data_IF_930839004935
#
_entry.id   IF_930839004935
#
_cell.length_a   1.000
_cell.length_b   1.000
_cell.length_c   1.000
_cell.angle_alpha   90.00
_cell.angle_beta   90.00
_cell.angle_gamma   90.00
#
_symmetry.space_group_name_H-M   'P 1'
#
loop_
_entity.id
_entity.type
_entity.pdbx_description
1 polymer ?
#
# COMPACT_ATOMS: atom_id res chain seq x y z
N UNK A 1 -23.41 19.19 56.18
CA UNK A 1 -24.64 18.26 55.48
C UNK A 1 -24.61 17.39 54.66
N UNK A 2 -24.71 16.09 54.07
CA UNK A 2 -25.65 15.34 54.82
C UNK A 2 -25.90 15.17 53.08
N UNK A 3 -26.10 13.76 52.49
CA UNK A 3 -25.39 12.63 53.07
C UNK A 3 -25.21 11.94 51.36
N UNK A 4 -24.85 10.56 51.66
CA UNK A 4 -25.15 9.38 51.55
C UNK A 4 -26.20 8.60 50.91
N UNK A 5 -25.79 7.56 50.02
CA UNK A 5 -25.33 5.89 50.18
C UNK A 5 -25.78 5.79 49.06
N UNK A 6 -24.53 4.42 48.40
CA UNK A 6 -24.84 2.98 48.40
C UNK A 6 -26.02 2.17 48.11
N UNK A 7 -25.40 1.14 47.27
CA UNK A 7 -25.75 0.28 47.50
C UNK A 7 -24.85 -1.21 46.59
N UNK A 8 -24.22 -2.05 47.06
CA UNK A 8 -23.71 -3.43 46.80
C UNK A 8 -25.39 -4.13 46.76
N UNK A 9 -24.37 -5.39 45.87
CA UNK A 9 -24.93 -6.87 46.00
C UNK A 9 -24.17 -7.66 45.62
N UNK A 10 -23.43 -8.72 46.54
CA UNK A 10 -22.95 -9.93 46.18
C UNK A 10 -23.55 -11.20 46.11
N UNK A 11 -22.73 -11.96 45.46
CA UNK A 11 -23.74 -13.10 45.82
C UNK A 11 -23.17 -14.76 44.60
N UNK A 12 -23.20 -15.54 43.87
CA UNK A 12 -22.53 -16.71 45.30
C UNK A 12 -22.01 -17.70 44.51
N UNK A 13 -20.74 -18.33 45.04
CA UNK A 13 -20.03 -19.42 44.52
C UNK A 13 -20.99 -20.89 44.28
N UNK A 14 -20.18 -21.61 44.00
CA UNK A 14 -20.16 -23.28 44.34
C UNK A 14 -19.34 -23.89 43.14
N UNK A 15 -18.45 -25.06 43.70
CA UNK A 15 -18.19 -25.82 42.79
C UNK A 15 -18.85 -27.23 43.02
N UNK A 16 -18.32 -27.84 41.79
CA UNK A 16 -17.81 -29.70 42.17
C UNK A 16 -17.34 -30.37 40.77
N UNK A 17 -16.27 -31.27 40.65
CA UNK A 17 -15.85 -31.94 39.72
C UNK A 17 -17.07 -32.89 39.86
N UNK A 18 -16.33 -33.90 38.70
CA UNK A 18 -15.98 -34.80 37.98
C UNK A 18 -15.99 -35.44 36.85
N UNK A 19 -14.88 -36.11 36.40
CA UNK A 19 -14.65 -37.23 35.23
C UNK A 19 -14.86 -38.45 35.45
N UNK A 20 -14.68 -39.33 34.99
CA UNK A 20 -14.99 -39.59 33.18
C UNK A 20 -16.07 -41.15 32.94
N UNK A 21 -16.32 -41.02 31.42
CA UNK A 21 -16.35 -42.89 30.88
C UNK A 21 -16.41 -42.29 29.60
N UNK A 22 -15.31 -42.87 29.32
CA UNK A 22 -14.92 -43.52 27.32
C UNK A 22 -16.23 -44.05 26.68
N UNK A 23 -16.79 -43.90 25.41
CA UNK A 23 -17.06 -44.72 25.18
C UNK A 23 -16.63 -44.42 23.26
N UNK A 24 -16.49 -45.24 22.40
CA UNK A 24 -15.87 -45.39 21.48
C UNK A 24 -16.97 -45.72 20.16
N UNK A 25 -16.95 -44.81 19.20
CA UNK A 25 -18.16 -44.29 17.92
C UNK A 25 -17.59 -44.23 17.57
N UNK A 26 -16.97 -44.43 16.27
CA UNK A 26 -16.60 -44.19 14.73
C UNK A 26 -17.08 -42.55 14.03
N UNK A 27 -16.60 -41.41 13.67
CA UNK A 27 -17.23 -40.39 13.39
C UNK A 27 -16.16 -39.76 11.96
N UNK A 28 -15.62 -40.54 11.06
CA UNK A 28 -15.83 -40.20 9.99
C UNK A 28 -14.97 -38.59 9.86
N UNK A 29 -13.73 -38.30 9.52
CA UNK A 29 -13.45 -37.59 8.88
C UNK A 29 -13.61 -36.54 7.95
N UNK A 30 -14.28 -35.68 8.23
CA UNK A 30 -14.65 -34.33 7.91
C UNK A 30 -13.26 -33.76 7.99
N UNK A 31 -12.20 -33.65 6.61
CA UNK A 31 -11.12 -32.63 6.26
C UNK A 31 -12.03 -31.57 6.03
N UNK A 32 -12.22 -30.86 6.46
CA UNK A 32 -12.99 -29.40 6.37
C UNK A 32 -11.58 -28.35 5.33
N UNK A 33 -11.32 -28.73 4.14
CA UNK A 33 -10.67 -28.05 3.45
C UNK A 33 -11.16 -26.92 3.02
N UNK A 34 -10.89 -25.75 3.87
CA UNK A 34 -10.85 -24.31 3.64
C UNK A 34 -9.57 -24.29 2.08
N UNK A 35 -11.02 -24.07 0.88
CA UNK A 35 -10.69 -24.06 0.13
C UNK A 35 -10.68 -22.45 0.16
N UNK A 36 -9.67 -21.46 -0.16
CA UNK A 36 -8.62 -20.30 -0.50
C UNK A 36 -9.61 -20.30 -1.95
N UNK A 37 -10.70 -19.96 -2.16
CA UNK A 37 -11.39 -19.51 -3.26
C UNK A 37 -10.47 -18.67 -4.07
N UNK A 38 -9.68 -19.25 -4.95
CA UNK A 38 -9.28 -18.41 -6.31
C UNK A 38 -10.86 -18.29 -7.22
N UNK A 39 -11.20 -17.29 -6.79
CA UNK A 39 -12.12 -16.24 -7.41
C UNK A 39 -11.82 -16.18 -8.76
N UNK A 40 -12.27 -17.10 -9.72
CA UNK A 40 -12.01 -16.63 -10.77
C UNK A 40 -12.54 -15.47 -11.73
N UNK A 41 -12.32 -14.49 -11.22
CA UNK A 41 -12.77 -13.03 -11.75
C UNK A 41 -12.07 -12.67 -13.17
N UNK A 42 -13.52 -12.59 -13.75
CA UNK A 42 -12.88 -12.25 -15.31
C UNK A 42 -12.09 -10.89 -15.20
N UNK A 43 -11.21 -10.75 -16.59
CA UNK A 43 -10.30 -9.59 -16.40
C UNK A 43 -10.71 -8.50 -16.85
N UNK A 44 -12.19 -8.25 -16.66
CA UNK A 44 -12.69 -7.39 -17.22
C UNK A 44 -12.53 -6.37 -15.75
N UNK A 45 -12.92 -6.70 -14.45
CA UNK A 45 -13.17 -6.41 -13.31
C UNK A 45 -11.78 -4.80 -13.00
N UNK A 46 -11.06 -4.99 -13.37
CA UNK A 46 -10.08 -3.98 -13.38
C UNK A 46 -9.36 -3.19 -14.57
N UNK A 47 -9.16 -1.99 -14.78
CA UNK A 47 -9.13 -1.11 -16.09
C UNK A 47 -8.42 -0.35 -15.43
N UNK A 48 -7.41 0.04 -16.68
CA UNK A 48 -5.67 0.81 -16.34
C UNK A 48 -5.94 1.84 -17.14
N UNK A 49 -5.50 3.13 -16.59
CA UNK A 49 -4.60 4.08 -17.68
C UNK A 49 -3.28 4.28 -16.89
N UNK A 50 -2.37 4.75 -18.34
CA UNK A 50 -0.91 4.81 -18.00
C UNK A 50 -0.84 6.62 -18.30
N UNK A 51 -0.29 7.21 -17.08
CA UNK A 51 -0.10 8.30 -17.04
C UNK A 51 1.35 9.03 -16.95
N UNK A 52 2.09 9.23 -18.66
CA UNK A 52 3.77 8.90 -18.89
C UNK A 52 4.13 10.46 -18.42
N UNK A 53 3.46 11.27 -18.74
CA UNK A 53 3.43 13.01 -17.92
C UNK A 53 2.20 13.23 -17.38
N UNK A 54 1.76 14.19 -16.88
CA UNK A 54 0.45 14.87 -16.16
C UNK A 54 0.38 15.78 -16.72
N UNK A 55 1.81 16.71 -17.53
CA UNK A 55 1.70 18.29 -17.65
C UNK A 55 1.51 19.18 -16.87
N UNK A 56 1.76 18.59 -15.30
CA UNK A 56 1.85 19.51 -14.50
C UNK A 56 2.92 19.40 -13.48
N UNK A 57 2.84 20.74 -13.18
CA UNK A 57 3.96 20.86 -12.57
C UNK A 57 3.53 20.06 -10.81
N UNK A 58 5.12 19.38 -10.23
CA UNK A 58 5.16 19.07 -9.46
C UNK A 58 4.03 17.83 -8.65
N UNK A 59 3.28 17.11 -9.31
CA UNK A 59 3.03 16.15 -9.97
C UNK A 59 3.84 14.63 -10.38
N UNK A 60 3.79 13.76 -9.64
CA UNK A 60 4.08 12.08 -10.11
C UNK A 60 3.89 11.99 -11.74
N UNK A 61 4.81 11.69 -12.65
CA UNK A 61 4.86 11.18 -13.49
C UNK A 61 5.27 9.59 -13.36
N UNK A 62 4.34 9.02 -14.94
CA UNK A 62 5.07 7.73 -14.81
C UNK A 62 4.30 6.57 -13.95
N UNK A 63 2.73 7.59 -13.54
CA UNK A 63 1.90 6.42 -12.78
C UNK A 63 1.03 5.76 -13.40
N UNK A 64 0.31 4.63 -13.16
CA UNK A 64 -0.21 3.66 -13.53
C UNK A 64 -1.45 3.86 -12.79
N UNK A 65 -3.08 4.13 -12.95
CA UNK A 65 -4.09 4.54 -12.47
C UNK A 65 -4.99 2.82 -12.45
N UNK A 66 -5.40 2.19 -11.61
CA UNK A 66 -6.40 0.91 -11.19
C UNK A 66 -7.25 1.68 -10.66
N UNK A 67 -8.47 1.13 -11.64
CA UNK A 67 -9.77 0.98 -11.38
C UNK A 67 -10.46 -0.29 -10.85
N UNK A 68 -11.08 -0.48 -9.96
CA UNK A 68 -11.23 -1.90 -9.35
C UNK A 68 -12.98 -1.84 -9.32
N UNK A 69 -13.35 -1.84 -10.22
CA UNK A 69 -15.11 -2.14 -10.24
C UNK A 69 -15.56 -3.29 -9.13
N UNK A 70 -14.97 -4.06 -8.40
CA UNK A 70 -15.17 -5.10 -7.46
C UNK A 70 -15.38 -4.45 -6.39
N UNK A 71 -16.87 -4.85 -5.61
CA UNK A 71 -16.98 -4.43 -4.35
C UNK A 71 -16.54 -4.60 -3.39
N UNK A 72 -15.25 -5.28 -3.63
CA UNK A 72 -14.06 -5.67 -2.42
C UNK A 72 -12.57 -5.49 -2.84
N UNK A 73 -11.58 -4.79 -1.89
CA UNK A 73 -10.67 -4.99 -2.24
C UNK A 73 -9.61 -6.15 -2.91
N UNK A 74 -9.56 -5.90 -3.84
CA UNK A 74 -8.35 -6.97 -4.11
C UNK A 74 -6.69 -6.64 -4.52
N UNK A 75 -6.10 -8.02 -4.80
CA UNK A 75 -4.71 -7.93 -4.72
C UNK A 75 -4.21 -7.89 -6.53
N UNK A 76 -4.21 -7.17 -6.86
CA UNK A 76 -3.85 -7.53 -8.51
C UNK A 76 -2.03 -8.09 -8.32
N UNK A 77 -1.88 -8.97 -9.34
CA UNK A 77 -0.13 -9.35 -9.65
C UNK A 77 -0.28 -9.24 -10.92
N UNK A 78 0.67 -8.16 -11.46
CA UNK A 78 0.46 -7.72 -13.41
C UNK A 78 1.69 -7.66 -13.84
N UNK A 79 1.71 -7.70 -14.85
CA UNK A 79 3.17 -7.94 -15.91
C UNK A 79 2.50 -6.77 -16.88
N UNK A 80 3.79 -6.02 -17.01
CA UNK A 80 3.86 -5.06 -17.83
C UNK A 80 4.68 -5.19 -19.16
N UNK A 81 4.22 -4.45 -20.56
CA UNK A 81 5.26 -4.31 -20.99
C UNK A 81 5.45 -2.43 -22.16
N UNK A 82 6.64 -2.05 -21.84
CA UNK A 82 6.77 -1.00 -22.29
C UNK A 82 6.78 -0.59 -23.68
N UNK A 83 5.42 0.52 -24.42
CA UNK A 83 5.24 0.83 -25.43
C UNK A 83 6.14 1.69 -25.91
N UNK A 84 6.44 2.24 -27.28
CA UNK A 84 6.45 3.49 -27.85
C UNK A 84 5.26 4.26 -27.97
N UNK A 85 5.74 5.24 -28.49
CA UNK A 85 4.19 6.32 -29.31
C UNK A 85 3.99 5.65 -30.61
N UNK A 86 4.09 4.90 -30.83
CA UNK A 86 3.19 4.10 -31.84
C UNK A 86 3.10 2.72 -31.65
N UNK A 87 2.42 2.35 -30.23
CA UNK A 87 2.25 0.82 -29.46
C UNK A 87 3.24 -0.11 -30.14
N UNK A 88 4.63 -0.07 -30.44
CA UNK A 88 5.26 -1.04 -30.30
C UNK A 88 6.23 -1.07 -29.20
N UNK A 89 6.49 -2.47 -28.65
CA UNK A 89 6.88 -3.04 -27.69
C UNK A 89 8.39 -2.78 -27.56
N UNK A 90 8.70 -1.85 -26.52
CA UNK A 90 10.07 -1.63 -26.14
C UNK A 90 10.70 -2.67 -25.62
N UNK A 91 11.16 -3.52 -26.37
CA UNK A 91 12.37 -5.19 -25.45
C UNK A 91 12.96 -4.76 -24.85
N UNK A 92 14.01 -4.12 -25.03
CA UNK A 92 14.68 -3.69 -24.01
C UNK A 92 14.55 -3.00 -22.98
N UNK A 93 13.51 -2.30 -22.54
CA UNK A 93 12.80 -2.02 -21.76
C UNK A 93 12.34 -2.73 -20.51
N UNK A 94 12.70 -3.01 -19.24
CA UNK A 94 11.70 -3.28 -18.34
C UNK A 94 11.08 -2.49 -17.57
N UNK A 95 9.83 -3.01 -16.89
CA UNK A 95 9.05 -1.82 -16.15
C UNK A 95 9.42 -2.74 -14.67
N UNK A 96 8.90 -2.08 -13.27
CA UNK A 96 8.67 -2.70 -12.49
C UNK A 96 7.99 -1.34 -11.55
N UNK A 97 7.52 -2.17 -10.31
CA UNK A 97 6.27 -0.89 -9.63
C UNK A 97 7.00 -0.68 -8.25
N UNK A 98 6.76 0.61 -7.68
CA UNK A 98 7.10 1.02 -6.75
C UNK A 98 5.85 0.81 -5.35
N UNK A 99 4.77 0.15 -5.49
CA UNK A 99 3.85 -0.39 -5.00
C UNK A 99 3.26 -1.35 -4.47
N UNK A 100 4.10 -2.15 -5.96
CA UNK A 100 4.61 -3.79 -5.77
C UNK A 100 3.11 -4.30 -6.87
N UNK A 101 2.10 -3.56 -7.19
CA UNK A 101 1.77 -4.84 -8.34
C UNK A 101 2.36 -5.66 -9.06
N UNK A 102 3.41 -5.00 -9.11
CA UNK A 102 4.04 -6.49 -10.07
C UNK A 102 4.75 -7.50 -9.18
N UNK A 103 4.41 -7.42 -7.74
CA UNK A 103 4.57 -8.44 -6.70
C UNK A 103 3.52 -9.00 -6.25
N UNK A 104 2.50 -8.65 -6.12
CA UNK A 104 1.13 -8.65 -5.60
C UNK A 104 0.85 -8.19 -3.92
N UNK A 105 1.82 -6.94 -3.58
CA UNK A 105 1.38 -6.36 -2.30
C UNK A 105 0.81 -5.12 -2.56
N UNK A 106 0.14 -4.51 -3.55
CA UNK A 106 -0.50 -3.26 -3.58
C UNK A 106 -2.28 -3.85 -3.37
N UNK A 107 -2.62 -3.13 -2.79
CA UNK A 107 -4.18 -3.44 -2.65
C UNK A 107 -4.77 -2.40 -3.27
N UNK A 108 -5.76 -2.60 -4.05
CA UNK A 108 -6.64 -1.77 -5.08
C UNK A 108 -8.18 -1.95 -4.34
N UNK A 109 -8.53 -0.76 -3.58
CA UNK A 109 -10.00 -0.28 -2.93
C UNK A 109 -10.75 -0.57 -3.94
N UNK A 110 -12.46 -0.96 -3.67
CA UNK A 110 -13.07 -0.51 -4.72
C UNK A 110 -13.24 0.98 -5.63
N UNK A 111 -13.00 1.24 -6.76
CA UNK A 111 -12.73 2.58 -6.98
C UNK A 111 -11.33 2.55 -7.18
N UNK A 112 -10.54 3.74 -7.42
CA UNK A 112 -9.60 4.22 -7.63
C UNK A 112 -8.81 3.86 -7.08
N UNK A 113 -7.38 3.55 -7.61
CA UNK A 113 -5.89 3.19 -6.87
C UNK A 113 -5.16 3.34 -7.81
N UNK A 114 -3.75 3.86 -7.34
CA UNK A 114 -2.49 4.31 -8.61
C UNK A 114 -1.35 2.75 -7.77
N UNK A 115 -0.38 2.81 -8.46
CA UNK A 115 0.92 2.30 -8.33
C UNK A 115 1.91 3.32 -9.81
N UNK A 116 3.00 3.54 -9.09
CA UNK A 116 4.39 4.21 -10.07
C UNK A 116 5.20 3.50 -10.57
N UNK A 117 5.15 3.79 -11.60
CA UNK A 117 5.93 2.54 -12.70
C UNK A 117 7.38 3.05 -12.57
N UNK A 118 8.16 2.19 -12.90
CA UNK A 118 9.95 3.00 -12.48
C UNK A 118 9.93 2.08 -14.04
N UNK A 119 10.54 2.34 -15.03
CA UNK A 119 11.35 2.16 -16.44
C UNK A 119 12.84 1.75 -16.17
N UNK A 120 13.71 0.78 -16.84
CA UNK A 120 15.06 0.44 -17.12
C UNK A 120 15.25 -0.22 -18.02
N UNK A 121 16.40 0.51 -19.05
CA UNK A 121 17.07 -0.09 -19.96
C UNK A 121 17.29 0.45 -21.34
N UNK A 122 17.80 0.37 -22.35
CA UNK A 122 17.40 1.03 -23.44
C UNK A 122 16.63 1.60 -24.02
N UNK A 123 15.94 3.16 -24.38
CA UNK A 123 14.85 3.62 -24.90
C UNK A 123 13.67 3.60 -23.37
N UNK A 124 14.51 3.81 -22.51
CA UNK A 124 13.35 4.36 -20.78
C UNK A 124 12.39 5.10 -20.99
N UNK A 125 13.01 6.23 -21.71
CA UNK A 125 12.60 7.43 -21.49
C UNK A 125 11.58 7.87 -23.14
N UNK A 126 11.72 6.82 -23.67
CA UNK A 126 10.54 6.48 -24.98
C UNK A 126 9.28 5.93 -25.03
N UNK A 127 9.44 5.60 -24.20
CA UNK A 127 7.85 4.96 -23.42
C UNK A 127 7.11 5.94 -23.30
N UNK A 128 5.77 5.74 -24.10
CA UNK A 128 5.07 6.37 -23.68
C UNK A 128 3.23 5.68 -23.67
N UNK A 129 3.57 4.20 -23.42
CA UNK A 129 1.87 3.53 -22.59
C UNK A 129 2.75 2.16 -21.85
N UNK A 130 2.20 1.34 -21.43
CA UNK A 130 2.03 0.47 -20.61
C UNK A 130 1.23 -0.93 -21.51
N UNK A 131 1.38 -1.37 -21.52
CA UNK A 131 0.46 -3.12 -22.02
C UNK A 131 0.45 -3.72 -20.88
N UNK A 132 -0.36 -3.74 -20.33
CA UNK A 132 -1.11 -4.38 -18.83
C UNK A 132 -1.62 -5.75 -18.93
N UNK A 133 -1.02 -6.87 -18.15
CA UNK A 133 -1.60 -7.99 -17.72
C UNK A 133 -2.06 -8.93 -16.59
N UNK A 134 -3.10 -8.92 -16.29
CA UNK A 134 -3.25 -9.14 -15.15
C UNK A 134 -3.22 -10.83 -15.28
N UNK A 135 -1.81 -11.15 -14.06
CA UNK A 135 -1.79 -12.31 -14.01
C UNK A 135 -2.63 -13.25 -12.75
N UNK A 136 -2.59 -12.80 -11.22
CA UNK A 136 -3.50 -13.03 -10.75
C UNK A 136 -4.27 -12.23 -10.12
N UNK A 137 -5.33 -12.46 -9.74
CA UNK A 137 -6.07 -11.39 -8.79
C UNK A 137 -6.88 -12.27 -7.15
N UNK A 138 -6.35 -11.71 -6.08
CA UNK A 138 -7.20 -12.02 -4.90
C UNK A 138 -7.76 -11.20 -4.43
N UNK A 139 -9.09 -11.68 -3.06
CA UNK A 139 -9.35 -10.52 -2.44
C UNK A 139 -8.15 -10.49 -1.27
N UNK A 140 -8.31 -9.36 -0.94
CA UNK A 140 -7.58 -8.97 -0.05
C UNK A 140 -8.09 -9.24 1.69
N UNK A 141 -7.76 -9.59 2.32
CA UNK A 141 -7.55 -10.38 3.81
C UNK A 141 -8.08 -9.08 4.80
N UNK A 142 -7.79 -7.76 3.99
CA UNK A 142 -7.64 -6.06 4.68
C UNK A 142 -8.45 -5.60 3.73
N UNK A 143 -9.31 -5.12 4.20
CA UNK A 143 -10.07 -3.77 3.59
C UNK A 143 -9.09 -2.68 3.18
N UNK A 144 -9.06 -1.93 1.81
CA UNK A 144 -8.56 -0.64 1.72
C UNK A 144 -9.42 0.47 1.90
N UNK A 145 -8.88 1.35 2.27
CA UNK A 145 -9.60 2.88 2.38
C UNK A 145 -9.79 3.29 1.53
N UNK A 146 -11.12 3.80 0.96
CA UNK A 146 -11.02 4.42 -0.70
C UNK A 146 -10.04 6.15 -0.47
N UNK A 147 -9.92 6.31 0.24
CA UNK A 147 -9.30 7.64 0.52
C UNK A 147 -7.87 7.59 0.59
N UNK A 148 -6.52 8.17 0.26
CA UNK A 148 -5.60 7.92 0.04
C UNK A 148 -4.97 8.30 1.61
N UNK A 149 -4.32 7.47 2.25
CA UNK A 149 -3.39 7.90 3.44
C UNK A 149 -2.24 8.97 3.71
N UNK A 150 -2.44 10.28 3.62
CA UNK A 150 -1.73 11.06 3.85
C UNK A 150 -0.51 11.24 4.71
N UNK A 151 0.41 11.71 3.76
CA UNK A 151 1.69 11.22 4.75
C UNK A 151 2.24 13.18 5.42
N UNK A 152 2.86 13.03 6.34
CA UNK A 152 3.44 14.39 6.94
C UNK A 152 4.87 13.90 7.15
N UNK A 153 6.26 14.67 7.07
CA UNK A 153 7.33 14.40 7.03
C UNK A 153 7.22 15.15 8.58
N UNK A 154 8.07 14.46 9.56
CA UNK A 154 8.50 15.40 10.91
C UNK A 154 9.89 14.84 11.56
N UNK A 155 10.48 16.26 12.32
CA UNK A 155 11.90 15.95 12.39
C UNK A 155 11.83 16.01 13.92
N UNK A 156 12.56 15.67 14.47
CA UNK A 156 13.51 15.03 16.17
C UNK A 156 12.37 15.64 17.17
N UNK A 157 12.16 16.54 16.79
CA UNK A 157 10.89 17.26 17.76
C UNK A 157 9.44 17.05 17.30
N UNK A 158 9.25 16.11 16.70
CA UNK A 158 7.62 15.66 16.04
C UNK A 158 6.89 17.02 15.54
N UNK A 159 8.02 18.23 15.13
CA UNK A 159 7.67 19.20 14.06
C UNK A 159 7.29 18.87 12.65
N UNK A 160 6.49 19.42 12.12
CA UNK A 160 6.15 19.35 10.79
C UNK A 160 7.25 19.93 9.57
N UNK A 161 7.56 18.98 9.07
CA UNK A 161 8.96 19.39 7.89
C UNK A 161 7.88 19.76 6.20
N UNK A 162 8.45 20.84 5.78
CA UNK A 162 7.67 20.84 4.34
C UNK A 162 8.55 21.51 3.36
N UNK A 163 9.72 21.05 2.69
CA UNK A 163 10.27 20.96 2.14
C UNK A 163 11.50 20.47 2.24
N UNK A 164 11.99 19.16 1.58
CA UNK A 164 13.26 18.13 1.57
C UNK A 164 14.27 18.41 2.44
N UNK A 165 13.56 18.55 3.34
CA UNK A 165 15.03 19.07 4.94
C UNK A 165 14.89 17.17 5.50
N UNK A 166 15.69 16.95 6.22
CA UNK A 166 16.37 15.40 7.10
C UNK A 166 15.13 15.72 8.07
N UNK A 167 14.08 15.02 7.95
CA UNK A 167 13.20 14.17 8.49
C UNK A 167 13.21 13.02 9.68
N UNK A 168 12.67 12.66 11.06
CA UNK A 168 13.53 11.26 12.00
C UNK A 168 11.93 10.67 12.03
N UNK A 169 10.61 10.99 11.37
CA UNK A 169 9.58 10.54 11.44
C UNK A 169 8.44 10.98 10.15
N UNK A 170 7.59 10.03 10.02
CA UNK A 170 6.37 9.93 9.27
C UNK A 170 5.29 9.92 10.18
N UNK A 171 4.00 11.02 9.76
CA UNK A 171 2.38 11.29 10.55
C UNK A 171 2.03 10.33 9.50
N UNK A 172 1.07 9.54 9.09
CA UNK A 172 0.13 9.29 8.59
C UNK A 172 -1.14 9.33 9.11
N UNK A 173 -2.24 10.05 7.95
CA UNK A 173 -3.51 10.02 8.60
C UNK A 173 -4.57 9.59 7.65
N UNK A 174 -5.58 8.91 8.38
CA UNK A 174 -6.38 8.44 7.25
C UNK A 174 -7.99 8.79 7.60
N UNK A 175 -8.24 9.12 6.60
CA UNK A 175 -9.68 9.67 6.87
C UNK A 175 -10.96 9.34 6.48
N UNK A 176 -10.52 7.77 6.34
CA UNK A 176 -11.76 6.84 6.03
C UNK A 176 -12.28 6.12 7.41
N UNK A 177 -13.30 6.01 7.57
CA UNK A 177 -14.20 5.59 8.91
C UNK A 177 -13.71 3.92 9.39
N UNK A 178 -12.66 3.59 8.82
CA UNK A 178 -11.84 2.28 8.39
C UNK A 178 -10.89 1.86 9.11
N UNK A 179 -9.99 0.98 9.72
CA UNK A 179 -9.02 0.91 10.13
C UNK A 179 -8.00 0.72 8.62
N UNK A 180 -6.86 1.15 8.23
CA UNK A 180 -6.33 0.84 6.70
C UNK A 180 -5.01 0.07 7.21
N UNK A 181 -4.20 -0.79 6.13
CA UNK A 181 -2.88 -1.52 6.08
C UNK A 181 -2.29 -0.43 5.14
N UNK A 182 -1.51 0.39 5.64
CA UNK A 182 -0.50 0.58 4.29
C UNK A 182 0.91 0.43 5.04
N UNK A 183 1.60 0.82 3.58
CA UNK A 183 3.34 0.71 3.67
C UNK A 183 3.65 1.81 3.04
N UNK A 184 5.03 2.53 3.30
CA UNK A 184 5.54 3.70 3.32
C UNK A 184 6.56 3.85 2.10
N UNK A 185 6.47 4.49 1.17
CA UNK A 185 7.81 4.44 0.01
C UNK A 185 8.53 5.75 0.24
N UNK A 186 9.90 6.15 0.84
CA UNK A 186 10.23 7.01 0.33
C UNK A 186 10.85 7.06 -1.08
N UNK A 187 10.52 7.75 -2.07
CA UNK A 187 11.71 7.41 -3.69
C UNK A 187 12.04 9.08 -3.54
N UNK A 188 12.88 8.24 -4.25
CA UNK A 188 14.03 9.53 -4.80
C UNK A 188 13.87 9.73 -6.13
N UNK A 189 14.07 11.23 -7.15
CA UNK A 189 13.65 10.97 -8.38
C UNK A 189 14.65 12.07 -8.98
N UNK A 190 14.82 11.19 -10.12
CA UNK A 190 16.19 11.98 -10.77
C UNK A 190 15.20 13.71 -11.19
N UNK A 191 16.47 14.28 -11.79
CA UNK A 191 16.16 15.79 -13.11
C UNK A 191 16.80 15.39 -13.97
N UNK A 192 15.63 14.95 -14.53
CA UNK A 192 16.19 14.74 -16.48
C UNK A 192 15.53 16.48 -16.71
N UNK A 193 16.61 16.48 -18.33
CA UNK A 193 16.24 17.77 -18.70
C UNK A 193 14.82 17.73 -19.52
N UNK A 194 14.17 18.82 -19.72
CA UNK A 194 12.80 19.35 -20.08
C UNK A 194 12.44 18.36 -21.20
N UNK A 195 11.38 18.14 -21.22
CA UNK A 195 10.87 17.09 -21.97
C UNK A 195 11.21 15.39 -22.35
N UNK A 196 11.74 15.39 -21.01
CA UNK A 196 12.69 13.58 -20.70
C UNK A 196 11.74 13.92 -18.88
N UNK A 197 11.05 11.87 -19.56
CA UNK A 197 10.17 12.09 -18.12
C UNK A 197 10.59 11.34 -17.17
N UNK A 198 10.79 12.19 -15.94
CA UNK A 198 11.16 12.08 -14.62
C UNK A 198 10.81 10.28 -14.46
N UNK A 199 12.23 9.77 -13.60
CA UNK A 199 11.92 8.24 -13.16
C UNK A 199 12.45 8.52 -11.58
N UNK A 200 12.05 7.42 -10.87
CA UNK A 200 12.30 6.83 -9.39
C UNK A 200 13.48 6.29 -9.54
N UNK A 201 14.66 6.63 -9.42
CA UNK A 201 15.90 6.37 -9.24
C UNK A 201 16.38 5.38 -8.04
N UNK A 202 15.73 5.70 -7.06
CA UNK A 202 16.08 5.17 -5.59
C UNK A 202 14.68 5.01 -4.98
N UNK A 203 14.22 4.01 -4.15
CA UNK A 203 12.69 3.99 -3.42
C UNK A 203 13.32 2.90 -2.07
N UNK A 204 13.15 3.83 -1.20
CA UNK A 204 13.49 3.29 0.04
C UNK A 204 12.06 2.72 0.95
N UNK A 205 12.02 1.60 1.73
CA UNK A 205 10.50 1.24 2.74
C UNK A 205 10.95 1.96 3.78
N UNK A 206 9.75 2.88 3.98
CA UNK A 206 9.66 3.68 5.47
C UNK A 206 9.10 2.59 6.53
N UNK A 207 9.92 1.64 7.62
CA UNK A 207 8.71 0.88 8.23
C UNK A 207 8.65 -0.26 8.07
N UNK A 208 7.80 -0.75 8.33
CA UNK A 208 7.01 -2.27 8.10
C UNK A 208 5.62 -1.90 6.90
N UNK A 209 4.64 -2.79 7.14
CA UNK A 209 3.15 -2.62 7.12
C UNK A 209 2.42 -2.21 8.60
N UNK A 210 2.27 -0.48 8.32
CA UNK A 210 1.32 0.00 9.58
C UNK A 210 -0.36 -0.01 9.34
N UNK A 211 -0.57 0.19 10.56
CA UNK A 211 -2.27 -0.06 10.71
C UNK A 211 -2.04 1.58 10.99
N UNK A 212 -3.05 2.24 10.28
CA UNK A 212 -3.54 3.48 10.85
C UNK A 212 -4.64 3.06 11.51
N UNK A 213 -5.78 3.76 12.45
CA UNK A 213 -6.80 4.05 12.72
C UNK A 213 -7.96 4.78 12.18
N UNK A 214 -9.12 4.25 12.30
CA UNK A 214 -10.24 5.19 11.43
C UNK A 214 -10.32 6.55 12.03
N UNK A 215 -10.17 7.35 11.36
CA UNK A 215 -10.17 8.75 11.38
C UNK A 215 -9.16 9.55 12.30
N UNK A 216 -7.89 8.28 12.12
CA UNK A 216 -6.53 8.27 13.09
C UNK A 216 -5.45 9.03 12.07
N UNK A 217 -4.77 8.94 13.34
CA UNK A 217 -2.84 8.97 12.47
C UNK A 217 -2.31 7.95 13.73
N UNK A 218 -0.92 7.46 12.70
CA UNK A 218 -0.40 6.77 13.62
C UNK A 218 1.27 7.32 12.50
N UNK A 219 2.70 7.08 13.82
CA UNK A 219 3.53 7.93 13.54
C UNK A 219 4.63 6.75 13.04
N UNK A 220 5.16 6.69 12.31
CA UNK A 220 6.85 5.98 11.75
C UNK A 220 7.84 5.85 11.67
N UNK A 221 8.78 6.13 12.49
CA UNK A 221 10.04 6.63 13.03
C UNK A 221 10.88 5.68 12.27
N UNK A 222 11.76 7.11 11.13
CA UNK A 222 13.05 6.48 10.56
C UNK A 222 14.13 5.72 11.20
N UNK A 223 14.20 3.83 10.83
CA UNK A 223 15.68 3.33 11.47
C UNK A 223 15.97 3.00 10.11
N UNK A 224 17.26 2.57 10.06
CA UNK A 224 18.13 1.61 9.47
C UNK A 224 18.28 2.23 7.98
N UNK A 225 17.90 1.63 6.82
CA UNK A 225 18.35 1.70 5.82
C UNK A 225 17.47 3.06 5.35
N UNK A 226 16.23 3.30 5.62
CA UNK A 226 15.23 4.79 5.16
C UNK A 226 15.75 5.90 6.12
N UNK A 227 16.39 5.88 7.51
CA UNK A 227 17.50 6.58 7.98
C UNK A 227 18.79 7.14 7.04
N UNK A 228 19.39 6.07 6.55
CA UNK A 228 20.44 6.34 5.71
C UNK A 228 20.12 7.09 4.47
N UNK A 229 19.13 6.66 4.16
CA UNK A 229 17.92 6.95 2.38
C UNK A 229 17.83 8.86 2.56
N UNK A 230 17.35 9.04 3.57
CA UNK A 230 16.96 10.06 3.96
C UNK A 230 17.49 10.90 4.35
N UNK A 231 18.99 10.66 5.08
CA UNK A 231 19.65 11.60 5.69
C UNK A 231 21.53 11.77 4.63
N UNK A 232 20.85 11.05 3.20
CA UNK A 232 21.95 11.02 2.07
C UNK A 232 21.38 12.13 0.99
N UNK A 233 19.77 12.12 0.91
CA UNK A 233 18.98 12.83 0.07
C UNK A 233 18.53 14.19 0.31
N UNK A 234 18.80 14.67 2.01
CA UNK A 234 18.39 15.67 2.46
C UNK A 234 19.00 16.71 2.01
N UNK A 235 17.98 17.88 1.20
CA UNK A 235 18.76 19.00 0.83
C UNK A 235 19.26 19.04 -0.75
N UNK A 236 19.01 17.72 -1.23
CA UNK A 236 19.07 17.31 -2.38
C UNK A 236 18.54 17.17 -3.78
N UNK A 237 18.47 15.97 -4.25
CA UNK A 237 17.54 15.83 -4.96
C UNK A 237 15.91 15.70 -4.72
N UNK A 238 14.84 16.18 -5.51
CA UNK A 238 13.21 15.88 -5.26
C UNK A 238 13.16 14.76 -4.97
N UNK A 239 12.52 14.42 -3.65
CA UNK A 239 11.75 13.46 -2.77
C UNK A 239 10.76 13.42 -2.75
N UNK A 240 10.15 12.59 -2.67
CA UNK A 240 8.47 12.04 -2.01
C UNK A 240 8.12 10.98 -1.20
N UNK A 241 7.11 11.41 0.09
CA UNK A 241 6.95 9.87 0.64
C UNK A 241 5.89 9.84 0.11
N UNK A 242 5.12 8.36 0.49
CA UNK A 242 4.10 7.45 -0.28
C UNK A 242 3.77 6.74 0.66
N UNK A 243 2.49 6.99 0.71
CA UNK A 243 1.62 5.47 1.57
C UNK A 243 0.57 5.06 0.61
N UNK A 244 0.52 3.64 0.27
CA UNK A 244 -0.38 3.18 -0.43
C UNK A 244 -0.69 1.72 0.38
N UNK A 245 -1.74 1.64 0.49
CA UNK A 245 -2.36 0.09 0.45
C UNK A 245 -1.95 -0.84 0.28
N UNK A 246 -1.84 -1.98 1.79
CA UNK A 246 -1.28 -3.31 1.20
C UNK A 246 -1.88 -4.03 2.72
N UNK A 247 -1.01 -5.58 2.63
CA UNK A 247 -1.33 -6.42 3.38
C UNK A 247 -0.42 -7.33 3.91
#
# INVERSE_FOLDING_TARGET
>A
MVAASAAMAVGGALMSACRPVADTGEGRAASSAERSGEGNFGSTALSFAYVGDSGEDETINQTLQITNDLPTSVIPLLSFKALDKHDRVLRGVKVSTIYGSDRGELVAPYGASLDILRFSGPGQHDVADVRVTVRRMTVASIPAGRHPVTTQALDGRGREITRFERFSAVKLTNEDGIPVSVRIAYVVWDQPPKGVTQQAVEVTAIGGLTRVPAHGTAIVHLRGKAATAVARNSYGPAVSIKAYNSQ
#
